data_IF_908847781394
#
_entry.id   IF_908847781394
#
_cell.length_a   1.000
_cell.length_b   1.000
_cell.length_c   1.000
_cell.angle_alpha   90.00
_cell.angle_beta   90.00
_cell.angle_gamma   90.00
#
_symmetry.space_group_name_H-M   'P 1'
#
loop_
_entity.id
_entity.type
_entity.pdbx_description
1 polymer ?
#
# COMPACT_ATOMS: atom_id res chain seq x y z
N UNK A 1 -5.67 -7.70 18.23
CA UNK A 1 -4.79 -7.63 17.60
C UNK A 1 -6.06 -7.00 16.34
N UNK A 2 -5.89 -5.89 16.02
CA UNK A 2 -6.93 -5.09 15.24
C UNK A 2 -6.75 -5.71 13.76
N UNK A 3 -7.93 -6.22 13.43
CA UNK A 3 -7.81 -6.69 11.92
C UNK A 3 -8.66 -5.60 11.15
N UNK A 4 -7.58 -4.62 10.08
CA UNK A 4 -7.58 -3.96 9.28
C UNK A 4 -8.67 -4.33 8.38
N UNK A 5 -8.80 -5.39 7.77
CA UNK A 5 -9.47 -6.12 6.80
C UNK A 5 -10.02 -7.44 6.82
N UNK A 6 -11.63 -7.83 6.99
CA UNK A 6 -12.39 -9.07 7.32
C UNK A 6 -13.74 -8.69 7.25
N UNK A 7 -14.00 -9.60 5.60
CA UNK A 7 -15.10 -9.77 5.36
C UNK A 7 -15.62 -10.60 4.07
N UNK A 8 -15.72 -11.64 3.79
CA UNK A 8 -15.74 -12.79 3.12
C UNK A 8 -16.85 -12.19 1.65
N UNK A 9 -16.72 -11.72 1.17
CA UNK A 9 -17.67 -11.92 -0.55
C UNK A 9 -17.03 -12.10 -1.89
N UNK A 10 -17.62 -13.24 -2.54
CA UNK A 10 -17.33 -13.41 -3.72
C UNK A 10 -15.74 -13.31 -4.89
N UNK A 11 -15.04 -13.71 -5.06
CA UNK A 11 -14.11 -13.97 -5.93
C UNK A 11 -13.57 -12.33 -6.48
N UNK A 12 -13.04 -11.65 -5.31
CA UNK A 12 -12.44 -10.36 -5.79
C UNK A 12 -11.02 -10.90 -4.68
N UNK A 13 -9.62 -10.11 -5.04
CA UNK A 13 -8.60 -10.11 -4.25
C UNK A 13 -8.35 -9.65 -2.44
N UNK A 14 -9.62 -9.80 -2.23
CA UNK A 14 -10.15 -9.01 -0.73
C UNK A 14 -9.63 -10.01 0.38
N UNK A 15 -9.53 -11.38 0.51
CA UNK A 15 -9.24 -12.04 1.32
C UNK A 15 -7.97 -11.80 2.25
N UNK A 16 -6.97 -11.21 1.74
CA UNK A 16 -5.71 -11.32 2.83
C UNK A 16 -6.64 -10.15 4.09
N UNK A 17 -7.12 -10.93 5.15
CA UNK A 17 -6.56 -10.26 6.21
C UNK A 17 -5.38 -10.12 6.90
N UNK A 18 -5.07 -8.41 6.94
CA UNK A 18 -3.69 -7.79 7.50
C UNK A 18 -4.28 -7.31 9.09
N UNK A 19 -3.19 -7.63 9.80
CA UNK A 19 -3.06 -6.77 10.77
C UNK A 19 -2.58 -5.33 10.68
N UNK A 20 -2.76 -4.46 11.46
CA UNK A 20 -1.65 -3.50 11.69
C UNK A 20 -0.40 -3.53 11.49
N UNK A 21 0.15 -4.55 11.93
CA UNK A 21 1.88 -5.19 12.52
C UNK A 21 2.14 -5.36 10.91
N UNK A 22 1.42 -6.47 10.19
CA UNK A 22 1.35 -6.54 9.14
C UNK A 22 1.50 -5.69 7.76
N UNK A 23 0.57 -4.94 8.10
CA UNK A 23 0.64 -3.35 7.20
C UNK A 23 1.82 -2.22 6.93
N UNK A 24 1.99 -2.18 8.14
CA UNK A 24 3.29 -1.47 8.75
C UNK A 24 4.35 -2.33 8.00
N UNK A 25 4.71 -3.41 8.01
CA UNK A 25 5.82 -4.26 7.83
C UNK A 25 6.13 -4.09 5.76
N UNK A 26 4.97 -4.35 5.66
CA UNK A 26 4.40 -4.49 3.75
C UNK A 26 4.37 -2.73 3.59
N UNK A 27 4.07 -1.97 4.15
CA UNK A 27 4.50 -0.59 3.66
C UNK A 27 5.96 0.24 3.63
N UNK A 28 6.57 -0.54 4.93
CA UNK A 28 8.10 -0.09 5.50
C UNK A 28 8.82 -1.21 4.16
N UNK A 29 8.25 -2.38 3.61
CA UNK A 29 9.00 -3.12 2.66
C UNK A 29 8.58 -2.35 1.38
N UNK A 30 7.75 -1.50 1.15
CA UNK A 30 7.19 -0.72 -0.35
C UNK A 30 8.37 0.25 -0.47
N UNK A 31 8.29 1.18 0.72
CA UNK A 31 9.27 2.51 0.85
C UNK A 31 10.56 1.62 0.44
N UNK A 32 11.14 1.36 1.11
CA UNK A 32 12.11 0.65 0.43
C UNK A 32 12.68 0.26 -0.43
N UNK A 33 11.41 -0.50 -1.56
CA UNK A 33 11.78 -0.56 -2.61
C UNK A 33 11.38 0.55 -3.63
N UNK A 34 10.92 2.01 -3.75
CA UNK A 34 11.06 2.85 -4.09
C UNK A 34 12.15 3.61 -4.00
N UNK A 35 12.85 3.55 -2.33
CA UNK A 35 14.26 4.36 -2.39
C UNK A 35 14.92 3.42 -3.29
N UNK A 36 14.69 2.16 -3.18
CA UNK A 36 16.00 1.70 -4.18
C UNK A 36 15.67 1.66 -5.69
N UNK A 37 14.50 2.28 -5.95
CA UNK A 37 14.32 2.86 -7.18
C UNK A 37 14.94 3.84 -7.85
N UNK A 38 15.18 4.58 -6.48
CA UNK A 38 15.56 6.15 -7.10
C UNK A 38 14.64 7.42 -6.82
N UNK A 39 13.31 6.87 -5.98
CA UNK A 39 12.45 8.05 -5.60
C UNK A 39 12.86 8.69 -4.26
N UNK A 40 12.41 10.27 -4.70
CA UNK A 40 12.92 10.83 -3.70
C UNK A 40 11.90 11.55 -3.03
N UNK A 41 12.60 12.15 -1.72
CA UNK A 41 11.47 13.17 -0.73
C UNK A 41 10.93 13.79 -1.89
N UNK A 42 9.74 14.39 -1.83
CA UNK A 42 9.39 15.01 -2.79
C UNK A 42 8.56 14.41 -4.62
N UNK A 43 9.15 13.57 -4.60
CA UNK A 43 8.72 12.82 -6.35
C UNK A 43 7.62 12.18 -5.88
N UNK A 44 6.23 12.43 -7.10
CA UNK A 44 4.83 11.87 -6.81
C UNK A 44 5.37 10.29 -7.73
N UNK A 45 4.29 9.67 -7.18
CA UNK A 45 4.39 7.77 -7.57
C UNK A 45 2.71 8.14 -7.50
N UNK A 46 2.74 7.54 -9.20
CA UNK A 46 1.09 7.37 -9.43
C UNK A 46 0.92 5.67 -8.92
N UNK A 47 0.06 5.67 -8.25
CA UNK A 47 -0.70 4.25 -7.67
C UNK A 47 -1.80 4.12 -8.73
N UNK A 48 -1.61 3.12 -9.47
CA UNK A 48 -2.99 2.58 -10.43
C UNK A 48 -3.18 1.50 -10.05
N UNK A 49 -3.89 1.20 -9.21
CA UNK A 49 -4.19 -0.16 -8.21
C UNK A 49 -5.69 -0.12 -8.57
N UNK A 50 -6.43 -0.76 -8.68
CA UNK A 50 -7.66 -1.24 -8.13
C UNK A 50 -8.27 -1.44 -6.42
N UNK A 51 -9.14 -1.61 -6.14
CA UNK A 51 -9.32 -1.11 -4.29
C UNK A 51 -9.36 -2.58 -4.29
N UNK A 52 -7.79 -3.08 -3.93
CA UNK A 52 -7.39 -3.85 -3.20
C UNK A 52 -6.32 -3.76 -1.96
N UNK A 53 -6.41 -4.36 -0.93
CA UNK A 53 -5.07 -4.55 -0.02
C UNK A 53 -4.11 -3.88 0.06
N UNK A 54 -3.29 -4.14 -1.25
CA UNK A 54 -2.26 -3.91 -2.02
C UNK A 54 -2.10 -1.91 -1.96
N UNK A 55 -3.00 -1.68 -2.65
CA UNK A 55 -3.36 0.12 -2.57
C UNK A 55 -2.90 0.69 -1.18
N UNK A 56 -3.51 -0.24 0.01
CA UNK A 56 -3.59 0.53 1.14
C UNK A 56 -2.29 0.20 1.70
N UNK A 57 -1.32 -0.92 1.51
CA UNK A 57 0.08 -0.67 2.13
C UNK A 57 0.66 0.05 0.92
N UNK A 58 0.73 0.46 -0.44
CA UNK A 58 1.40 1.19 -1.18
C UNK A 58 1.01 2.38 -1.20
N UNK A 59 -0.22 2.62 -0.50
CA UNK A 59 -0.19 3.88 -0.57
C UNK A 59 0.40 4.77 0.90
N UNK A 60 0.34 3.80 2.11
CA UNK A 60 0.75 4.24 3.55
C UNK A 60 2.82 3.72 2.87
N UNK A 61 3.16 3.07 1.98
CA UNK A 61 4.49 2.74 1.63
C UNK A 61 4.79 4.19 1.23
N UNK A 62 4.20 5.01 0.35
CA UNK A 62 4.42 5.65 -0.58
C UNK A 62 4.85 7.04 -0.04
N UNK A 63 3.64 7.86 1.31
CA UNK A 63 3.91 8.53 2.30
C UNK A 63 5.31 8.11 2.80
N UNK A 64 5.47 6.86 3.84
CA UNK A 64 6.90 6.82 4.53
C UNK A 64 7.95 6.69 3.63
N UNK A 65 8.09 6.71 2.17
CA UNK A 65 9.29 6.85 1.20
C UNK A 65 9.71 8.39 1.47
N UNK A 66 8.71 9.64 1.69
CA UNK A 66 8.56 10.36 1.55
C UNK A 66 7.90 11.30 0.30
N UNK A 67 7.72 10.46 -0.72
CA UNK A 67 6.33 10.75 -1.67
C UNK A 67 5.39 10.86 -1.61
N UNK A 68 4.94 11.57 -2.79
CA UNK A 68 3.52 12.34 -3.00
C UNK A 68 2.78 10.83 -3.72
N UNK A 69 1.78 10.58 -3.09
CA UNK A 69 0.87 9.33 -3.37
C UNK A 69 -0.38 10.42 -4.48
N UNK A 70 -0.40 10.32 -5.38
CA UNK A 70 -1.26 10.26 -6.42
C UNK A 70 -2.21 8.77 -7.01
N UNK A 71 -3.02 8.95 -6.11
CA UNK A 71 -3.83 7.56 -6.67
C UNK A 71 -5.08 7.97 -7.57
N UNK A 72 -4.77 6.60 -8.90
CA UNK A 72 -5.82 6.66 -10.08
C UNK A 72 -6.48 5.58 -10.20
N UNK A 73 -7.46 5.47 -9.91
CA UNK A 73 -8.44 4.65 -10.19
C UNK A 73 -8.49 3.95 -11.85
N UNK A 74 -7.71 3.08 -11.74
CA UNK A 74 -7.62 1.98 -13.30
C UNK A 74 -9.62 1.86 -13.63
#
# INVERSE_FOLDING_TARGET
MATVFGGAVGRRCIDAALTYRQLDDLASRFAAGLQRLGVRKGDRVALVLPNCPQFVYSFFGTLKAGAVVVPTNP
#
